data_IF_631798648050
#
_entry.id   IF_631798648050
#
_cell.length_a   1.000
_cell.length_b   1.000
_cell.length_c   1.000
_cell.angle_alpha   90.00
_cell.angle_beta   90.00
_cell.angle_gamma   90.00
#
_symmetry.space_group_name_H-M   'P 1'
#
loop_
_entity.id
_entity.type
_entity.pdbx_description
1 polymer ?
#
# COMPACT_ATOMS: atom_id res chain seq x y z
N UNK A 1 -25.47 13.72 -5.29
CA UNK A 1 -24.94 12.88 -4.51
C UNK A 1 -23.15 12.38 -5.11
N UNK A 2 -22.96 12.96 -3.91
CA UNK A 2 -21.48 12.95 -3.76
C UNK A 2 -20.90 11.44 -4.02
N UNK A 3 -19.99 11.76 -5.10
CA UNK A 3 -19.42 10.58 -5.38
C UNK A 3 -17.64 10.80 -4.23
N UNK A 4 -17.82 9.92 -2.84
CA UNK A 4 -16.29 9.56 -2.34
C UNK A 4 -15.89 8.74 -1.95
N UNK A 5 -15.82 7.69 -3.55
CA UNK A 5 -15.47 6.32 -3.79
C UNK A 5 -13.44 6.78 -4.11
N UNK A 6 -13.53 7.37 -4.48
CA UNK A 6 -12.38 7.60 -4.97
C UNK A 6 -11.12 8.41 -4.32
N UNK A 7 -11.67 9.45 -3.20
CA UNK A 7 -11.03 10.12 -2.18
C UNK A 7 -10.50 8.88 -1.03
N UNK A 8 -11.14 7.99 -0.59
CA UNK A 8 -10.56 7.16 0.50
C UNK A 8 -10.15 6.23 0.31
N UNK A 9 -9.34 5.91 -1.51
CA UNK A 9 -8.83 4.62 -1.19
C UNK A 9 -7.06 4.91 -0.87
N UNK A 10 -6.81 6.05 -1.38
CA UNK A 10 -5.67 6.16 -0.86
C UNK A 10 -5.27 6.90 0.36
N UNK A 11 -6.38 7.87 0.89
CA UNK A 11 -5.80 7.64 2.40
C UNK A 11 -6.07 6.87 3.46
N UNK A 12 -6.82 5.30 2.88
CA UNK A 12 -6.84 4.02 3.87
C UNK A 12 -5.45 3.57 3.34
N UNK A 13 -4.85 3.72 2.28
CA UNK A 13 -3.50 3.00 1.49
C UNK A 13 -2.11 3.38 2.72
N UNK A 14 -2.42 5.35 3.01
CA UNK A 14 -1.28 5.80 3.42
C UNK A 14 -1.68 5.39 5.39
N UNK A 15 -2.82 5.20 5.76
CA UNK A 15 -3.16 4.82 6.95
C UNK A 15 -2.71 3.01 7.42
N UNK A 16 -3.01 2.16 6.35
CA UNK A 16 -2.50 1.15 6.03
C UNK A 16 -1.03 0.94 6.45
N UNK A 17 -0.31 1.64 5.71
CA UNK A 17 1.23 1.98 5.38
C UNK A 17 1.85 2.39 7.09
N UNK A 18 1.37 3.39 7.93
CA UNK A 18 1.33 3.95 9.14
C UNK A 18 1.24 2.73 9.80
N UNK A 19 0.32 2.00 10.16
CA UNK A 19 -0.13 1.06 10.84
C UNK A 19 0.95 -0.13 10.74
N UNK A 20 1.55 -0.42 9.68
CA UNK A 20 3.06 -1.48 9.22
C UNK A 20 3.93 -1.15 10.23
N UNK A 21 4.22 0.32 9.62
CA UNK A 21 5.26 0.90 10.23
C UNK A 21 5.59 1.47 12.16
N UNK A 22 4.06 1.26 12.63
CA UNK A 22 3.88 1.46 14.08
C UNK A 22 3.86 0.22 14.90
N UNK A 23 3.11 -0.29 14.32
CA UNK A 23 2.89 -2.03 14.92
C UNK A 23 3.86 -2.67 15.24
N UNK A 24 4.18 -3.30 16.86
CA UNK A 24 5.33 -3.75 16.45
C UNK A 24 5.63 -5.35 16.19
N UNK A 25 4.15 -5.98 15.82
CA UNK A 25 3.84 -6.84 15.18
C UNK A 25 1.99 -7.00 14.08
N UNK A 26 2.74 -6.27 13.02
CA UNK A 26 1.53 -5.75 11.92
C UNK A 26 0.88 -6.95 11.15
N UNK A 27 0.00 -7.56 11.85
CA UNK A 27 -0.75 -9.17 11.38
C UNK A 27 -1.86 -7.82 10.31
N UNK A 28 -2.67 -8.55 9.62
CA UNK A 28 -3.95 -8.31 9.19
C UNK A 28 -5.40 -8.16 10.50
N UNK A 29 -5.35 -8.68 11.27
CA UNK A 29 -5.48 -8.86 12.54
C UNK A 29 -5.36 -7.89 13.45
N UNK A 30 -4.01 -7.19 13.55
CA UNK A 30 -4.12 -6.19 14.55
C UNK A 30 -4.13 -5.19 13.92
N UNK A 31 -3.92 -4.83 12.34
CA UNK A 31 -4.10 -3.48 11.78
C UNK A 31 -5.12 -3.24 11.41
N UNK A 32 -6.60 -4.30 11.51
CA UNK A 32 -7.29 -4.07 11.37
C UNK A 32 -8.25 -3.51 12.98
N UNK A 33 -7.81 -4.08 13.95
CA UNK A 33 -7.93 -3.51 15.19
C UNK A 33 -7.87 -1.90 15.31
N UNK A 34 -6.12 -1.90 14.82
CA UNK A 34 -5.79 -0.41 15.10
C UNK A 34 -6.21 0.82 14.40
N UNK A 35 -6.86 0.10 13.17
CA UNK A 35 -7.37 0.79 12.21
C UNK A 35 -9.29 1.32 12.87
N UNK A 36 -9.65 0.66 13.44
CA UNK A 36 -11.08 0.48 13.61
C UNK A 36 -12.05 0.19 13.12
N UNK A 37 -12.67 2.16 12.34
CA UNK A 37 -13.51 2.09 11.29
C UNK A 37 -13.11 1.29 9.66
N UNK A 38 -11.83 0.94 9.99
CA UNK A 38 -11.56 0.84 8.25
C UNK A 38 -11.99 -1.44 7.95
N UNK A 39 -13.03 -1.20 7.57
CA UNK A 39 -13.06 -2.99 7.59
C UNK A 39 -12.16 -3.31 7.36
N UNK A 40 -12.09 -4.93 7.33
CA UNK A 40 -10.68 -5.93 7.10
C UNK A 40 -11.00 -6.20 5.41
N UNK A 41 -11.99 -6.15 5.04
CA UNK A 41 -12.57 -6.34 3.62
C UNK A 41 -11.82 -5.48 2.90
N UNK A 42 -11.67 -4.06 3.49
CA UNK A 42 -11.59 -3.19 2.65
C UNK A 42 -9.51 -2.88 2.89
N UNK A 43 -9.50 -3.41 3.90
CA UNK A 43 -7.41 -3.28 4.13
C UNK A 43 -7.04 -4.70 3.48
N UNK A 44 -7.75 -5.86 3.74
CA UNK A 44 -6.89 -6.83 2.75
C UNK A 44 -6.44 -6.75 1.70
N UNK A 45 -7.27 -6.16 0.41
CA UNK A 45 -6.33 -5.50 -1.15
C UNK A 45 -5.51 -4.73 -0.95
N UNK A 46 -5.35 -3.18 -0.01
CA UNK A 46 -4.61 -2.93 0.22
C UNK A 46 -2.93 -3.62 0.78
N UNK A 47 -3.26 -4.66 1.67
CA UNK A 47 -2.13 -5.64 1.85
C UNK A 47 -1.45 -5.93 0.36
N UNK A 48 -2.52 -7.33 0.38
CA UNK A 48 -2.45 -8.08 -1.63
C UNK A 48 -1.45 -7.20 -2.32
N UNK A 49 -1.86 -5.33 -2.44
CA UNK A 49 -0.93 -4.70 -3.41
C UNK A 49 0.06 -4.33 -2.67
N UNK A 50 0.16 -3.36 -1.73
CA UNK A 50 1.47 -3.58 -1.08
C UNK A 50 2.97 -5.02 -1.38
N UNK A 51 2.27 -6.01 -1.08
CA UNK A 51 3.39 -7.20 -0.90
C UNK A 51 3.94 -7.71 -2.93
N UNK A 52 2.15 -7.10 -3.11
CA UNK A 52 2.60 -7.47 -4.98
C UNK A 52 3.61 -6.36 -5.76
N UNK A 53 3.70 -5.25 -4.98
CA UNK A 53 5.10 -4.29 -5.35
C UNK A 53 4.39 -3.58 -6.31
N UNK A 54 2.74 -3.23 -5.74
CA UNK A 54 1.91 -2.56 -6.94
C UNK A 54 2.07 -1.16 -6.47
N UNK A 55 2.52 -0.82 -5.65
CA UNK A 55 2.74 0.86 -5.30
C UNK A 55 3.78 1.10 -5.06
N UNK A 56 4.33 2.29 -6.07
CA UNK A 56 5.08 3.01 -6.08
C UNK A 56 5.95 3.62 -4.30
N UNK A 57 7.35 3.84 -4.43
CA UNK A 57 7.98 4.39 -3.60
C UNK A 57 7.75 3.55 -2.26
N UNK A 58 7.80 2.28 -2.24
CA UNK A 58 7.67 1.71 -0.97
C UNK A 58 7.59 0.22 -1.19
N UNK A 59 8.45 -0.35 -0.60
CA UNK A 59 8.57 -2.22 -0.62
C UNK A 59 7.80 -2.80 0.78
N UNK A 60 6.91 -3.73 0.51
CA UNK A 60 6.30 -4.23 1.63
C UNK A 60 6.56 -5.97 1.24
N UNK A 61 7.19 -6.87 2.41
CA UNK A 61 6.88 -7.64 2.32
C UNK A 61 6.25 -8.63 3.48
N UNK A 62 5.84 -9.65 3.20
CA UNK A 62 4.89 -10.66 4.20
C UNK A 62 6.08 -11.76 4.56
N UNK A 63 6.01 -12.11 5.93
CA UNK A 63 6.59 -13.26 6.72
C UNK A 63 5.90 -13.99 7.42
N UNK A 64 5.30 -14.98 7.18
CA UNK A 64 3.82 -15.67 7.41
C UNK A 64 2.84 -14.98 7.63
N UNK A 65 2.27 -14.38 8.47
CA UNK A 65 0.95 -13.16 8.81
C UNK A 65 1.85 -11.97 9.12
N UNK A 66 2.68 -11.68 9.33
CA UNK A 66 3.15 -10.68 9.66
C UNK A 66 4.12 -9.54 8.26
N UNK A 67 3.50 -8.52 8.31
CA UNK A 67 3.68 -7.36 7.05
C UNK A 67 4.68 -6.50 7.86
N UNK A 68 5.79 -6.67 7.14
CA UNK A 68 6.77 -5.11 7.06
C UNK A 68 7.24 -4.71 6.19
N UNK A 69 7.67 -2.77 6.11
CA UNK A 69 8.10 -2.55 5.07
C UNK A 69 10.06 -2.74 4.77
N UNK A 70 10.03 -3.12 3.92
CA UNK A 70 11.50 -3.51 3.72
C UNK A 70 12.63 -1.67 3.42
N UNK A 71 11.47 -1.02 2.34
CA UNK A 71 12.58 -0.32 1.99
C UNK A 71 11.31 1.22 1.85
N UNK A 72 11.35 2.44 2.18
CA UNK A 72 10.83 3.47 2.11
C UNK A 72 11.99 4.54 0.52
N UNK A 73 11.22 4.11 -0.75
CA UNK A 73 12.18 4.44 -1.72
C UNK A 73 11.85 6.00 -2.37
N UNK A 74 12.29 6.48 -3.37
CA UNK A 74 11.97 7.96 -3.39
C UNK A 74 10.78 7.90 -4.45
N UNK A 75 9.58 8.31 -4.27
CA UNK A 75 8.47 8.25 -4.75
C UNK A 75 8.59 8.89 -5.93
N UNK A 76 9.23 10.01 -6.17
CA UNK A 76 9.69 11.21 -7.65
C UNK A 76 10.12 9.93 -8.47
N UNK A 77 11.37 9.69 -8.21
CA UNK A 77 12.02 8.64 -8.64
C UNK A 77 11.55 7.34 -9.31
N UNK A 78 10.85 6.58 -8.65
CA UNK A 78 9.64 5.46 -8.61
C UNK A 78 8.29 5.74 -9.59
N UNK A 79 7.67 6.89 -9.56
CA UNK A 79 7.19 7.69 -10.59
C UNK A 79 7.74 8.20 -11.78
N UNK A 80 9.02 8.35 -12.12
CA UNK A 80 9.40 8.91 -13.16
C UNK A 80 9.90 7.78 -13.88
N UNK A 81 10.31 6.68 -13.19
CA UNK A 81 11.04 5.11 -13.93
C UNK A 81 9.60 4.34 -14.82
N UNK A 82 8.58 4.15 -13.87
CA UNK A 82 6.95 3.29 -13.72
C UNK A 82 6.68 4.48 -15.58
N UNK A 83 6.53 5.55 -15.58
CA UNK A 83 6.40 6.50 -16.79
C UNK A 83 7.60 5.93 -17.98
N UNK A 84 8.84 5.88 -17.81
CA UNK A 84 9.57 5.85 -18.89
C UNK A 84 9.48 4.88 -19.33
N UNK A 85 9.35 3.47 -18.49
CA UNK A 85 9.27 2.22 -18.56
C UNK A 85 7.75 1.78 -19.29
N UNK A 86 6.86 2.67 -19.20
CA UNK A 86 5.32 2.32 -19.84
C UNK A 86 5.14 3.17 -21.41
N UNK A 87 6.06 3.96 -21.23
CA UNK A 87 5.98 4.92 -22.73
C UNK A 87 7.13 4.02 -23.60
N UNK A 88 7.96 3.37 -23.76
CA UNK A 88 9.29 2.57 -23.90
C UNK A 88 8.01 1.46 -24.29
N UNK A 89 7.53 0.86 -24.03
CA UNK A 89 6.68 -0.97 -24.13
C UNK A 89 5.83 -0.31 -24.94
N UNK A 90 5.15 0.75 -25.43
CA UNK A 90 4.30 1.40 -26.36
C UNK A 90 5.04 1.59 -27.77
N UNK A 91 6.34 2.44 -27.66
CA UNK A 91 7.62 2.49 -28.80
C UNK A 91 7.79 1.39 -29.69
N UNK A 92 8.04 -0.26 -29.18
CA UNK A 92 8.07 -1.21 -29.75
C UNK A 92 7.47 -1.80 -29.86
#
# INVERSE_FOLDING_TARGET
MNDTRRKGDTDRLFLVLGAIDKLENPTLISITNALGNIPKGSINPILKKLVAGQVAGVTVIQTGSVYSIESWKDLRESVSSMYETHVKSISD
#
